data_IF_487870787230
#
_entry.id   IF_487870787230
#
_cell.length_a   1.000
_cell.length_b   1.000
_cell.length_c   1.000
_cell.angle_alpha   90.00
_cell.angle_beta   90.00
_cell.angle_gamma   90.00
#
_symmetry.space_group_name_H-M   'P 1'
#
loop_
_entity.id
_entity.type
_entity.pdbx_description
1 polymer ?
#
# COMPACT_ATOMS: atom_id res chain seq x y z
N UNK A 1 -10.78 -20.94 -51.32
CA UNK A 1 -10.90 -21.13 -49.68
C UNK A 1 -9.41 -21.50 -48.69
N UNK A 2 -8.85 -20.38 -47.89
CA UNK A 2 -7.74 -20.36 -47.48
C UNK A 2 -7.54 -21.61 -46.47
N UNK A 3 -7.60 -22.78 -46.84
CA UNK A 3 -7.05 -23.94 -45.96
C UNK A 3 -5.82 -24.46 -44.81
N UNK A 4 -4.86 -23.69 -45.06
CA UNK A 4 -3.96 -23.62 -44.11
C UNK A 4 -3.81 -22.30 -43.16
N UNK A 5 -3.19 -22.85 -42.17
CA UNK A 5 -2.66 -21.14 -40.80
C UNK A 5 -1.79 -20.29 -41.49
N UNK A 6 -0.45 -20.69 -42.54
CA UNK A 6 0.17 -19.85 -43.35
C UNK A 6 -0.45 -19.00 -44.17
N UNK A 7 -1.49 -19.59 -45.03
CA UNK A 7 -2.37 -18.90 -45.87
C UNK A 7 -2.82 -17.70 -44.75
N UNK A 8 -3.76 -18.02 -43.76
CA UNK A 8 -3.97 -16.58 -42.97
C UNK A 8 -2.68 -15.97 -42.25
N UNK A 9 -1.80 -16.48 -41.83
CA UNK A 9 -0.66 -15.03 -41.30
C UNK A 9 -0.32 -14.29 -42.84
N UNK A 10 -0.30 -14.75 -43.60
CA UNK A 10 -0.08 -14.18 -45.35
C UNK A 10 -1.49 -12.85 -45.41
N UNK A 11 -2.19 -13.18 -45.04
CA UNK A 11 -3.33 -12.22 -45.06
C UNK A 11 -3.55 -11.50 -44.20
N UNK A 12 -2.83 -11.32 -42.85
CA UNK A 12 -2.80 -10.83 -42.07
C UNK A 12 -1.68 -9.71 -42.14
N UNK A 13 -1.00 -10.12 -43.00
CA UNK A 13 0.49 -9.45 -43.27
C UNK A 13 0.23 -8.22 -44.22
N UNK A 14 -0.43 -8.74 -45.04
CA UNK A 14 -1.19 -8.33 -45.96
C UNK A 14 -2.32 -6.99 -46.19
N UNK A 15 -2.44 -7.08 -44.90
CA UNK A 15 -4.07 -6.21 -44.21
C UNK A 15 -5.35 -6.45 -44.59
N UNK A 16 -5.38 -7.95 -45.09
CA UNK A 16 -6.97 -8.48 -45.62
C UNK A 16 -7.38 -8.86 -44.04
N UNK A 17 -7.10 -8.93 -43.19
CA UNK A 17 -7.35 -9.82 -41.44
C UNK A 17 -7.18 -8.79 -41.17
N UNK A 18 -7.47 -8.09 -40.36
CA UNK A 18 -7.67 -6.70 -39.25
C UNK A 18 -8.10 -7.38 -37.76
N UNK A 19 -7.02 -7.11 -36.80
CA UNK A 19 -7.15 -7.29 -35.42
C UNK A 19 -8.16 -5.99 -34.88
N UNK A 20 -9.27 -5.80 -34.66
CA UNK A 20 -9.89 -4.40 -34.31
C UNK A 20 -9.19 -4.46 -32.71
N UNK A 21 -8.80 -3.38 -32.62
CA UNK A 21 -8.45 -2.58 -31.21
C UNK A 21 -9.74 -2.94 -30.54
N UNK A 22 -9.03 -3.15 -29.34
CA UNK A 22 -9.80 -3.33 -28.24
C UNK A 22 -10.88 -1.93 -27.76
N UNK A 23 -12.21 -2.30 -27.13
CA UNK A 23 -12.61 -0.85 -26.63
C UNK A 23 -11.82 -0.70 -25.03
N UNK A 24 -11.54 0.44 -25.38
CA UNK A 24 -10.56 1.82 -24.21
C UNK A 24 -11.16 1.46 -23.07
N UNK A 25 -11.40 1.47 -21.60
CA UNK A 25 -11.91 2.28 -20.61
C UNK A 25 -11.06 3.22 -20.28
N UNK A 26 -10.98 4.25 -20.20
CA UNK A 26 -10.35 5.06 -19.47
C UNK A 26 -10.40 5.02 -17.79
N UNK A 27 -8.84 4.86 -17.37
CA UNK A 27 -8.60 4.93 -15.74
C UNK A 27 -8.17 6.77 -15.66
N UNK A 28 -8.47 8.20 -16.55
CA UNK A 28 -8.51 9.25 -16.01
C UNK A 28 -8.91 9.39 -14.66
N UNK A 29 -10.55 9.69 -14.74
CA UNK A 29 -11.25 9.97 -13.70
C UNK A 29 -10.75 9.13 -12.78
N UNK A 30 -10.97 8.38 -12.51
CA UNK A 30 -10.01 7.16 -11.29
C UNK A 30 -9.35 7.75 -10.65
N UNK A 31 -8.22 8.14 -11.64
CA UNK A 31 -6.90 8.31 -11.15
C UNK A 31 -6.90 9.79 -10.32
N UNK A 32 -7.46 10.86 -11.13
CA UNK A 32 -7.85 12.31 -10.90
C UNK A 32 -8.66 12.14 -8.66
N UNK A 33 -9.57 11.33 -9.13
CA UNK A 33 -10.35 11.30 -8.17
C UNK A 33 -9.90 10.48 -6.53
N UNK A 34 -8.60 9.60 -6.88
CA UNK A 34 -7.39 9.29 -6.28
C UNK A 34 -6.40 10.22 -5.30
N UNK A 35 -6.23 10.58 -6.45
CA UNK A 35 -4.83 12.00 -5.88
C UNK A 35 -5.84 13.07 -5.09
N UNK A 36 -7.00 13.18 -5.91
CA UNK A 36 -8.24 14.24 -4.92
C UNK A 36 -8.30 13.66 -3.46
N UNK A 37 -8.57 12.14 -3.37
CA UNK A 37 -8.83 11.73 -1.63
C UNK A 37 -7.38 11.16 -1.17
N UNK A 38 -6.40 11.41 -1.93
CA UNK A 38 -4.69 11.47 -1.21
C UNK A 38 -4.57 12.85 -0.47
N UNK A 39 -4.74 13.83 -1.44
CA UNK A 39 -5.08 15.02 -0.72
C UNK A 39 -6.00 15.00 0.68
N UNK A 40 -7.09 14.05 1.22
CA UNK A 40 -7.89 14.25 2.02
C UNK A 40 -9.07 15.11 1.46
N UNK A 41 -9.63 15.46 0.33
CA UNK A 41 -10.68 15.33 -0.15
C UNK A 41 -11.70 13.87 -0.65
N UNK A 42 -13.37 14.36 -0.49
CA UNK A 42 -13.78 13.54 -0.36
C UNK A 42 -14.12 12.06 0.52
N UNK A 43 -13.26 12.32 1.63
CA UNK A 43 -13.33 11.62 3.08
C UNK A 43 -13.80 12.07 4.16
N UNK A 44 -14.64 13.21 4.40
CA UNK A 44 -15.82 13.53 4.95
C UNK A 44 -16.53 12.39 5.40
N UNK A 45 -17.46 12.90 6.76
CA UNK A 45 -18.39 11.96 7.18
C UNK A 45 -19.37 11.37 6.36
N UNK A 46 -20.32 12.56 5.52
CA UNK A 46 -21.06 11.71 4.46
C UNK A 46 -20.69 11.07 3.61
N UNK A 47 -19.60 10.49 3.77
CA UNK A 47 -18.92 9.69 2.33
C UNK A 47 -18.32 8.79 2.93
N UNK A 48 -18.63 8.12 4.21
CA UNK A 48 -17.78 7.23 5.10
C UNK A 48 -19.15 5.98 5.39
N UNK A 49 -19.49 5.14 4.50
CA UNK A 49 -20.13 3.87 4.34
C UNK A 49 -19.68 2.79 5.03
N UNK A 50 -19.81 2.32 6.88
CA UNK A 50 -18.83 1.60 7.55
C UNK A 50 -18.70 2.32 8.76
N UNK A 51 -18.34 1.05 9.82
CA UNK A 51 -17.59 1.60 11.17
C UNK A 51 -15.82 1.86 10.87
N UNK A 52 -15.30 2.61 11.42
CA UNK A 52 -14.48 2.68 11.94
C UNK A 52 -13.40 1.73 12.50
N UNK A 53 -14.12 0.51 12.75
CA UNK A 53 -13.06 -0.66 13.06
C UNK A 53 -13.45 -1.37 11.53
N UNK A 54 -14.16 -1.31 10.68
CA UNK A 54 -14.17 -2.11 9.20
C UNK A 54 -13.36 -1.16 8.43
N UNK A 55 -13.43 0.11 8.56
CA UNK A 55 -12.30 0.62 7.55
C UNK A 55 -11.05 0.59 8.10
N UNK A 56 -10.54 0.61 9.01
CA UNK A 56 -9.40 0.56 9.01
C UNK A 56 -9.33 0.15 10.75
N UNK A 57 -9.01 -1.62 10.77
CA UNK A 57 -9.16 -2.14 11.92
C UNK A 57 -8.03 -2.13 12.98
N UNK A 58 -8.33 -1.70 14.25
CA UNK A 58 -7.64 -1.47 15.57
C UNK A 58 -6.53 -2.78 15.57
N UNK A 59 -7.08 -3.83 15.39
CA UNK A 59 -5.76 -4.92 15.37
C UNK A 59 -4.46 -4.76 14.55
N UNK A 60 -4.75 -3.95 12.82
CA UNK A 60 -4.03 -3.85 11.66
C UNK A 60 -3.25 -2.35 12.09
N UNK A 61 -3.77 -1.30 12.64
CA UNK A 61 -2.89 -0.41 13.20
C UNK A 61 -2.04 -0.86 14.27
N UNK A 62 -1.91 -1.20 15.53
CA UNK A 62 -1.46 -2.05 16.51
C UNK A 62 -0.83 -2.92 15.62
N UNK A 63 -0.79 -3.82 15.06
CA UNK A 63 0.31 -4.43 14.27
C UNK A 63 1.43 -3.74 13.79
N UNK A 64 0.76 -2.61 12.68
CA UNK A 64 1.59 -2.01 12.10
C UNK A 64 2.73 -1.05 13.06
N UNK A 65 1.86 -0.30 13.93
CA UNK A 65 2.95 0.26 15.19
C UNK A 65 3.89 -0.36 15.92
N UNK A 66 3.65 -1.54 16.45
CA UNK A 66 4.69 -2.76 17.24
C UNK A 66 5.57 -3.03 15.98
N UNK A 67 5.66 -3.19 14.63
CA UNK A 67 6.35 -3.60 13.99
C UNK A 67 7.73 -2.57 13.62
N UNK A 68 7.08 -1.31 13.53
CA UNK A 68 7.79 0.12 12.87
C UNK A 68 8.61 0.38 14.34
N UNK A 69 7.83 0.23 15.46
CA UNK A 69 9.10 0.68 16.54
C UNK A 69 10.18 -0.83 17.20
N UNK A 70 9.70 -1.96 17.08
CA UNK A 70 10.86 -3.43 17.33
C UNK A 70 11.70 -2.98 15.94
N UNK A 71 11.42 -2.40 14.76
CA UNK A 71 12.40 -2.21 13.46
C UNK A 71 13.31 -1.30 13.81
N UNK A 72 12.84 -0.18 14.77
CA UNK A 72 13.58 0.84 15.30
C UNK A 72 14.45 0.61 16.38
N UNK A 73 14.24 0.17 17.55
CA UNK A 73 14.97 0.02 18.27
C UNK A 73 15.84 -1.46 18.17
N UNK A 74 15.59 -2.27 16.91
CA UNK A 74 16.65 -3.12 16.51
C UNK A 74 17.74 -2.30 15.37
N UNK A 75 17.31 -1.31 15.14
CA UNK A 75 18.05 -0.14 13.78
C UNK A 75 19.35 0.62 15.48
N UNK A 76 18.68 1.11 15.88
CA UNK A 76 19.47 1.37 17.20
C UNK A 76 20.19 1.25 18.00
N UNK A 77 19.98 -0.39 18.70
CA UNK A 77 21.02 -1.41 19.10
C UNK A 77 22.29 -1.53 17.77
N UNK A 78 21.88 -2.11 16.34
CA UNK A 78 23.25 -2.23 15.58
C UNK A 78 24.04 -0.94 15.52
N UNK A 79 23.42 0.31 15.58
CA UNK A 79 23.97 1.19 15.55
C UNK A 79 25.05 1.67 16.45
N UNK A 80 24.48 0.83 17.70
CA UNK A 80 25.56 1.11 19.14
C UNK A 80 24.74 2.52 19.99
N UNK A 81 23.89 3.18 19.47
CA UNK A 81 23.16 4.18 20.02
C UNK A 81 22.61 3.60 21.53
N UNK A 82 21.68 2.46 21.84
CA UNK A 82 21.14 1.84 22.83
C UNK A 82 22.13 0.47 23.23
N UNK A 83 22.22 0.32 24.37
CA UNK A 83 23.03 -0.79 25.39
C UNK A 83 21.99 -2.06 25.02
N UNK A 84 22.11 -2.94 25.40
CA UNK A 84 20.86 -4.33 24.87
C UNK A 84 20.34 -4.24 26.59
N UNK A 85 20.74 -3.95 28.08
CA UNK A 85 19.67 -3.42 29.12
C UNK A 85 18.40 -2.57 28.64
N UNK A 86 18.96 -1.29 27.78
CA UNK A 86 18.04 -0.40 27.60
C UNK A 86 17.17 -0.75 26.50
N UNK A 87 17.44 -1.49 25.57
CA UNK A 87 16.60 -2.16 24.47
C UNK A 87 15.88 -3.41 25.06
N UNK A 88 16.01 -3.92 25.86
CA UNK A 88 15.33 -4.89 26.52
C UNK A 88 13.89 -4.04 27.53
N UNK A 89 14.42 -2.91 27.77
CA UNK A 89 13.24 -2.48 28.71
C UNK A 89 12.51 -1.79 27.69
N UNK A 90 13.24 -1.01 27.00
CA UNK A 90 12.18 -0.45 25.69
C UNK A 90 11.34 -1.12 24.78
N UNK A 91 11.73 -2.54 24.78
CA UNK A 91 11.15 -3.41 24.11
C UNK A 91 9.56 -4.12 24.62
N UNK A 92 9.78 -4.14 26.25
CA UNK A 92 8.81 -4.50 27.14
C UNK A 92 7.93 -3.53 27.31
N UNK A 93 8.62 -2.14 27.19
CA UNK A 93 7.63 -0.86 27.43
C UNK A 93 6.53 -0.80 25.78
N UNK A 94 7.19 -0.99 24.85
CA UNK A 94 6.52 -1.11 23.33
C UNK A 94 5.26 -1.83 23.16
N UNK A 95 5.40 -2.72 24.41
CA UNK A 95 3.94 -3.54 24.34
C UNK A 95 2.85 -2.64 24.99
N UNK A 96 3.31 -2.04 25.93
CA UNK A 96 2.26 -1.47 26.79
C UNK A 96 1.53 -0.02 26.20
N UNK A 97 1.41 0.77 24.93
CA UNK A 97 1.15 1.77 24.51
C UNK A 97 1.90 3.32 24.85
N UNK A 98 3.25 3.08 25.65
CA UNK A 98 4.00 3.69 25.32
C UNK A 98 4.56 4.47 24.84
N UNK A 99 4.56 4.18 23.63
CA UNK A 99 5.14 3.78 22.45
C UNK A 99 5.01 5.37 21.64
N UNK A 100 3.64 5.89 22.11
CA UNK A 100 3.63 7.44 21.71
C UNK A 100 5.18 8.02 22.42
N UNK A 101 5.73 8.24 22.90
CA UNK A 101 6.38 9.20 24.00
C UNK A 101 7.47 8.30 23.99
N UNK A 102 7.84 7.41 23.25
CA UNK A 102 9.40 6.58 23.06
C UNK A 102 9.64 7.02 21.62
N UNK A 103 8.77 7.60 20.63
CA UNK A 103 9.22 7.57 19.09
C UNK A 103 9.43 9.23 19.43
N UNK A 104 8.68 10.43 19.84
CA UNK A 104 9.06 12.03 20.24
C UNK A 104 10.48 12.27 21.25
N UNK A 105 10.59 10.88 21.45
CA UNK A 105 12.24 11.23 22.78
C UNK A 105 12.96 11.01 22.06
N UNK A 106 13.37 10.41 21.30
CA UNK A 106 14.77 9.09 20.25
C UNK A 106 14.78 10.59 18.99
N UNK A 107 14.18 11.19 18.47
CA UNK A 107 14.14 12.10 17.89
C UNK A 107 14.85 13.38 18.38
#
# INVERSE_FOLDING_TARGET
>A
MPISRTHIKKLIKDGRVIVKPTIIHSRAGNRDLLAAKQKGRHNGPGKRKGTAEARMPTKVQWMRRQRVLRRLLRKYREAGKIDKHLYHSLYMKSKGNGDIVVMKHLQ
#
